data_IF_647491433639
#
_entry.id   IF_647491433639
#
_cell.length_a   1.000
_cell.length_b   1.000
_cell.length_c   1.000
_cell.angle_alpha   90.00
_cell.angle_beta   90.00
_cell.angle_gamma   90.00
#
_symmetry.space_group_name_H-M   'P 1'
#
loop_
_entity.id
_entity.type
_entity.pdbx_description
1 polymer ?
#
# COMPACT_ATOMS: atom_id res chain seq x y z
N UNK A 1 -18.85 -5.27 -4.79
CA UNK A 1 -18.28 -6.06 -4.28
C UNK A 1 -17.20 -6.23 -5.15
N UNK A 2 -16.29 -5.85 -4.49
CA UNK A 2 -14.72 -6.03 -5.10
C UNK A 2 -14.57 -7.48 -5.27
N UNK A 3 -13.41 -7.18 -7.00
CA UNK A 3 -13.85 -9.03 -7.23
C UNK A 3 -12.29 -9.21 -6.77
N UNK A 4 -11.42 -9.11 -5.82
CA UNK A 4 -10.56 -9.21 -4.84
C UNK A 4 -10.63 -10.64 -3.87
N UNK A 5 -11.99 -10.41 -3.61
CA UNK A 5 -12.85 -11.84 -2.64
C UNK A 5 -12.33 -12.98 -2.90
N UNK A 6 -12.33 -13.66 -3.63
CA UNK A 6 -11.43 -14.82 -3.92
C UNK A 6 -10.06 -15.50 -3.94
N UNK A 7 -9.33 -14.14 -4.61
CA UNK A 7 -8.01 -14.23 -4.19
C UNK A 7 -7.42 -13.97 -2.83
N UNK A 8 -8.54 -13.30 -2.29
CA UNK A 8 -7.53 -12.78 -1.11
C UNK A 8 -8.39 -13.77 -0.26
N UNK A 9 -9.17 -14.54 -0.07
CA UNK A 9 -9.86 -15.76 0.86
C UNK A 9 -8.76 -17.17 0.91
N UNK A 10 -8.14 -17.18 -0.71
CA UNK A 10 -7.23 -18.40 -1.19
C UNK A 10 -6.01 -17.71 0.07
N UNK A 11 -5.23 -16.72 -0.39
CA UNK A 11 -4.24 -15.93 -0.20
C UNK A 11 -3.96 -15.94 1.43
N UNK A 12 -4.93 -15.44 2.11
CA UNK A 12 -5.28 -15.06 3.66
C UNK A 12 -5.31 -16.93 4.29
N UNK A 13 -5.77 -17.88 3.36
CA UNK A 13 -5.78 -19.03 4.30
C UNK A 13 -4.57 -19.72 4.04
N UNK A 14 -2.95 -19.71 2.94
CA UNK A 14 -1.94 -19.85 3.19
C UNK A 14 -1.47 -19.97 4.37
N UNK A 15 -0.88 -21.17 4.75
CA UNK A 15 0.22 -21.14 5.75
C UNK A 15 0.94 -19.58 5.92
N UNK A 16 1.67 -19.87 5.09
CA UNK A 16 2.75 -18.31 5.26
C UNK A 16 2.33 -17.01 5.60
N UNK A 17 0.54 -16.67 5.57
CA UNK A 17 -0.02 -15.57 5.74
C UNK A 17 -0.28 -16.25 7.02
N UNK A 18 -0.97 -17.06 7.30
CA UNK A 18 -1.60 -17.39 8.37
C UNK A 18 -0.77 -17.32 9.60
N UNK A 19 0.51 -17.61 9.38
CA UNK A 19 1.61 -17.18 10.39
C UNK A 19 2.18 -15.68 10.11
N UNK A 20 2.29 -15.20 9.31
CA UNK A 20 2.36 -13.64 9.28
C UNK A 20 1.14 -12.97 9.95
N UNK A 21 0.06 -13.07 10.12
CA UNK A 21 -1.00 -12.69 10.15
C UNK A 21 -1.02 -12.46 12.28
N UNK A 22 -1.05 -13.90 12.35
CA UNK A 22 -0.39 -14.57 13.52
C UNK A 22 0.68 -13.41 14.12
N UNK A 23 1.62 -13.55 13.49
CA UNK A 23 3.12 -12.22 14.26
C UNK A 23 2.57 -11.41 14.63
N UNK A 24 1.82 -10.69 13.21
CA UNK A 24 1.15 -9.17 13.60
C UNK A 24 0.62 -9.13 14.67
N UNK A 25 -0.92 -10.02 14.96
CA UNK A 25 -1.44 -10.25 16.00
C UNK A 25 -0.86 -9.88 17.48
N UNK A 26 -0.31 -10.50 17.43
CA UNK A 26 0.88 -11.16 19.08
C UNK A 26 1.49 -10.26 19.22
N UNK A 27 2.26 -9.35 18.28
CA UNK A 27 3.07 -7.79 18.36
C UNK A 27 1.98 -6.83 18.82
N UNK A 28 0.74 -6.74 18.56
CA UNK A 28 -0.18 -5.87 18.65
C UNK A 28 -0.69 -6.16 19.98
N UNK A 29 -1.21 -7.61 20.82
CA UNK A 29 -1.64 -8.06 22.34
C UNK A 29 -0.42 -7.87 22.88
N UNK A 30 0.53 -8.09 22.75
CA UNK A 30 2.16 -7.21 23.33
C UNK A 30 2.14 -5.60 23.68
N UNK A 31 1.25 -5.07 22.88
CA UNK A 31 1.33 -3.32 23.13
C UNK A 31 2.40 -2.78 22.10
N UNK A 32 3.01 -3.45 21.19
CA UNK A 32 3.06 -3.01 20.36
C UNK A 32 2.89 -2.25 19.27
N UNK A 33 3.00 -0.67 18.89
CA UNK A 33 2.61 -0.54 17.73
C UNK A 33 2.57 -0.61 16.54
N UNK A 34 1.47 -1.29 15.64
CA UNK A 34 1.55 -1.63 14.68
C UNK A 34 1.33 -0.70 13.46
N UNK A 35 1.54 -0.69 12.60
CA UNK A 35 0.43 0.87 10.99
C UNK A 35 0.46 -0.17 9.93
N UNK A 36 -0.03 0.19 9.57
CA UNK A 36 -1.44 0.50 9.51
C UNK A 36 -2.44 0.02 10.72
N UNK A 37 -3.35 0.47 11.45
CA UNK A 37 -4.23 0.27 11.98
C UNK A 37 -4.90 -0.92 11.51
N UNK A 38 -5.64 -2.39 12.09
CA UNK A 38 -5.71 -3.63 11.62
C UNK A 38 -6.72 -3.71 10.66
N UNK A 39 -7.94 -2.92 10.94
CA UNK A 39 -8.84 -2.80 9.76
C UNK A 39 -8.67 -2.17 8.30
N UNK A 40 -7.41 -1.27 8.63
CA UNK A 40 -6.46 -0.48 7.72
C UNK A 40 -5.45 -1.53 6.79
N UNK A 41 -5.05 -1.95 6.72
CA UNK A 41 -4.02 -3.29 5.97
C UNK A 41 -4.41 -3.73 4.88
N UNK A 42 -5.44 -3.67 4.53
CA UNK A 42 -5.90 -4.50 3.07
C UNK A 42 -6.79 -2.99 2.47
N UNK A 43 -6.75 -1.66 2.93
CA UNK A 43 -7.81 -0.66 2.05
C UNK A 43 -7.22 -0.07 0.56
N UNK A 44 -5.53 -1.19 -0.02
CA UNK A 44 -5.95 -0.79 -1.44
C UNK A 44 -7.16 -2.16 -1.84
N UNK A 45 -6.72 -2.60 -1.67
CA UNK A 45 -7.81 -3.71 -1.98
C UNK A 45 -9.10 -3.49 -2.36
N UNK A 46 -10.01 -2.46 -1.05
CA UNK A 46 -10.93 -1.82 -0.75
C UNK A 46 -11.24 -0.51 -1.83
N UNK A 47 -9.99 0.17 -1.73
CA UNK A 47 -10.30 1.01 -2.83
C UNK A 47 -10.30 1.55 -4.40
N UNK A 48 -9.67 0.17 -4.73
CA UNK A 48 -9.50 -0.22 -5.95
C UNK A 48 -9.98 -1.81 -6.25
N UNK A 49 -11.08 -1.67 -7.02
CA UNK A 49 -11.57 -3.29 -7.24
C UNK A 49 -10.34 -3.56 -8.99
N UNK A 50 -10.34 -4.88 -8.63
CA UNK A 50 -9.37 -5.66 -9.81
C UNK A 50 -9.59 -4.99 -10.65
N UNK A 51 -10.82 -5.53 -11.64
CA UNK A 51 -11.41 -4.92 -12.77
C UNK A 51 -10.92 -3.30 -13.49
N UNK A 52 -11.06 -2.30 -12.41
CA UNK A 52 -10.58 -0.89 -12.24
C UNK A 52 -9.22 0.08 -12.40
N UNK A 53 -8.48 -1.09 -11.89
CA UNK A 53 -6.76 -0.86 -12.13
C UNK A 53 -6.46 -0.58 -13.46
N UNK A 54 -6.04 0.48 -13.56
CA UNK A 54 -5.10 1.02 -14.89
C UNK A 54 -3.94 1.43 -14.79
N UNK A 55 -3.38 1.31 -12.93
CA UNK A 55 -1.86 1.52 -13.25
C UNK A 55 -1.90 0.92 -11.37
N UNK A 56 -1.13 0.48 -11.35
CA UNK A 56 -0.29 -0.13 -9.92
C UNK A 56 1.04 0.92 -9.84
N UNK A 57 0.90 0.86 -8.62
CA UNK A 57 2.16 2.17 -8.01
C UNK A 57 2.81 1.08 -6.90
N UNK A 58 3.67 0.28 -6.84
CA UNK A 58 4.46 -0.17 -5.62
C UNK A 58 5.17 0.58 -4.67
N UNK A 59 4.43 0.62 -3.24
CA UNK A 59 5.62 1.36 -2.50
C UNK A 59 6.47 0.22 -1.68
N UNK A 60 6.96 0.54 -0.74
CA UNK A 60 8.35 0.02 0.32
C UNK A 60 7.44 -0.73 1.17
N UNK A 61 7.33 -0.04 2.58
CA UNK A 61 6.51 -0.48 3.53
C UNK A 61 6.17 1.07 4.06
N UNK A 62 4.66 0.36 5.17
CA UNK A 62 4.19 1.63 4.99
C UNK A 62 4.79 2.97 6.20
N UNK A 63 4.56 4.00 6.27
CA UNK A 63 5.00 5.15 6.72
C UNK A 63 4.69 4.74 8.54
N UNK A 64 5.78 4.82 8.79
CA UNK A 64 6.05 4.29 10.40
C UNK A 64 5.89 5.15 11.43
N UNK A 65 5.44 6.16 11.38
CA UNK A 65 4.71 7.37 12.18
C UNK A 65 3.30 7.21 12.30
N UNK A 66 3.24 7.91 13.80
CA UNK A 66 1.61 8.06 14.30
C UNK A 66 0.50 8.46 13.17
N UNK A 67 -0.38 8.09 13.04
CA UNK A 67 -1.66 9.00 12.09
C UNK A 67 -1.13 8.75 10.32
N UNK A 68 -0.27 8.10 10.84
CA UNK A 68 0.66 8.54 8.94
C UNK A 68 -0.29 7.33 7.91
N UNK A 69 0.17 5.99 8.24
CA UNK A 69 -0.23 5.33 7.49
C UNK A 69 -1.84 4.69 7.45
N UNK A 70 -2.63 4.66 6.57
CA UNK A 70 -3.78 4.05 5.94
C UNK A 70 -4.15 3.33 5.14
N UNK A 71 -2.97 2.39 4.96
CA UNK A 71 -3.39 1.13 3.57
C UNK A 71 -2.68 1.16 1.89
N UNK A 72 -2.67 2.54 1.91
CA UNK A 72 -2.78 3.06 0.14
C UNK A 72 -1.05 3.69 0.50
N UNK A 73 -0.14 2.86 -0.52
CA UNK A 73 1.05 3.10 -0.31
C UNK A 73 1.55 4.93 -0.50
N UNK A 74 2.40 5.94 -0.22
CA UNK A 74 2.26 7.02 -0.30
C UNK A 74 1.53 8.09 0.81
N UNK A 75 0.42 7.46 0.44
CA UNK A 75 -0.68 8.21 0.82
C UNK A 75 -0.60 8.57 2.80
N UNK A 76 -1.15 9.54 3.07
CA UNK A 76 -1.40 10.09 4.02
C UNK A 76 -2.55 10.06 4.47
N UNK A 77 -3.27 9.95 5.77
CA UNK A 77 -4.46 10.87 6.30
C UNK A 77 -4.82 11.97 6.16
N UNK A 78 -6.04 12.68 5.59
CA UNK A 78 -5.94 14.21 5.44
C UNK A 78 -5.56 15.21 6.62
N UNK A 79 -5.72 14.88 7.40
CA UNK A 79 -5.31 15.61 8.80
C UNK A 79 -3.67 15.50 8.99
N UNK A 80 -2.98 14.97 8.00
CA UNK A 80 -1.29 14.79 8.04
C UNK A 80 -1.04 16.04 7.53
N UNK A 81 -0.38 17.30 8.63
CA UNK A 81 0.04 18.62 8.16
C UNK A 81 1.44 18.79 7.08
N UNK A 82 2.33 17.55 7.96
CA UNK A 82 3.30 17.22 7.57
C UNK A 82 3.61 16.50 6.55
N UNK A 83 3.66 16.52 5.55
CA UNK A 83 3.56 15.77 4.23
C UNK A 83 5.03 14.87 4.38
N UNK A 84 5.24 13.58 3.88
CA UNK A 84 6.83 12.85 3.85
C UNK A 84 7.43 13.13 2.84
N UNK A 85 8.34 12.95 3.16
CA UNK A 85 9.49 13.59 1.94
C UNK A 85 9.37 12.65 0.42
N UNK A 86 8.93 11.67 0.72
CA UNK A 86 8.42 10.66 -0.30
C UNK A 86 7.67 11.51 -1.28
N UNK A 87 6.42 11.90 -0.45
CA UNK A 87 4.68 12.43 -0.95
C UNK A 87 5.49 13.88 -1.74
N UNK A 88 5.97 14.72 -0.97
CA UNK A 88 6.61 15.88 -1.80
C UNK A 88 7.65 15.67 -2.76
N UNK A 89 8.43 14.64 -3.02
CA UNK A 89 8.89 14.25 -3.82
C UNK A 89 8.38 14.47 -5.05
N UNK A 90 7.23 13.37 -5.27
CA UNK A 90 6.35 12.88 -5.87
C UNK A 90 5.42 14.13 -6.65
N UNK A 91 4.83 14.58 -5.53
CA UNK A 91 4.34 16.43 -6.32
C UNK A 91 5.24 17.42 -6.39
N UNK A 92 6.65 17.08 -6.58
CA UNK A 92 7.53 17.96 -7.15
C UNK A 92 7.87 17.62 -8.58
N UNK A 93 7.59 16.60 -8.88
CA UNK A 93 8.03 15.60 -9.76
C UNK A 93 6.79 16.02 -10.74
N UNK A 94 5.42 15.53 -9.96
CA UNK A 94 3.97 16.14 -10.87
C UNK A 94 4.03 17.69 -11.44
N UNK A 95 4.55 18.49 -10.83
CA UNK A 95 4.27 19.86 -10.88
C UNK A 95 5.69 20.08 -12.37
N UNK A 96 6.70 19.61 -12.37
CA UNK A 96 7.64 19.63 -13.27
C UNK A 96 7.46 19.06 -14.78
N UNK A 97 6.76 17.88 -14.43
CA UNK A 97 6.27 16.82 -15.33
C UNK A 97 4.90 17.50 -16.32
N UNK A 98 3.83 18.01 -15.21
CA UNK A 98 2.76 17.91 -15.91
C UNK A 98 1.80 19.43 -15.93
N UNK A 99 2.24 19.78 -16.89
CA UNK A 99 1.76 21.49 -16.96
C UNK A 99 0.44 21.84 -16.44
N UNK A 100 0.45 22.38 -15.92
CA UNK A 100 -0.80 22.76 -14.93
C UNK A 100 -0.68 21.90 -13.98
N UNK A 101 -0.39 21.34 -13.27
CA UNK A 101 -0.40 20.70 -12.29
C UNK A 101 -0.32 21.58 -10.75
N UNK A 102 -1.46 21.74 -9.93
CA UNK A 102 -1.28 22.33 -8.89
C UNK A 102 -1.05 21.44 -7.39
N UNK A 103 -0.16 21.55 -6.89
CA UNK A 103 0.29 20.28 -5.51
C UNK A 103 -1.32 20.52 -4.97
N UNK A 104 -1.64 19.80 -3.92
CA UNK A 104 -2.80 19.55 -3.36
C UNK A 104 -2.06 19.89 -1.77
N UNK A 105 -2.66 20.57 -1.05
CA UNK A 105 -2.55 20.90 0.26
C UNK A 105 -2.10 19.67 1.34
N UNK A 106 -2.95 18.34 1.07
CA UNK A 106 -3.16 17.22 2.03
C UNK A 106 -2.02 15.78 0.93
N UNK A 107 -1.83 15.18 1.70
CA UNK A 107 -1.23 14.04 1.29
C UNK A 107 -2.07 13.22 1.16
N UNK A 108 -3.77 12.69 0.98
CA UNK A 108 -4.26 11.53 0.90
C UNK A 108 -4.70 11.79 -0.54
N UNK A 109 -4.50 10.61 -0.92
CA UNK A 109 -4.35 9.76 -2.26
C UNK A 109 -5.59 8.87 -2.99
N UNK A 110 -6.69 9.14 -1.67
CA UNK A 110 -8.00 8.23 -3.14
C UNK A 110 -8.30 8.37 -3.71
N UNK A 111 -8.52 9.66 -4.17
CA UNK A 111 -8.67 10.34 -5.41
C UNK A 111 -8.31 9.61 -6.88
N UNK A 112 -6.69 9.07 -6.74
CA UNK A 112 -5.66 8.34 -7.36
C UNK A 112 -6.74 6.88 -7.36
N UNK A 113 -7.09 6.03 -6.53
CA UNK A 113 -7.11 4.83 -6.12
C UNK A 113 -8.75 5.13 -6.77
N UNK A 114 -9.62 5.81 -6.75
CA UNK A 114 -10.63 6.10 -7.06
C UNK A 114 -10.83 5.87 -8.74
N UNK A 115 -9.37 6.61 -9.29
CA UNK A 115 -9.37 6.26 -11.00
C UNK A 115 -9.30 5.20 -11.65
N UNK A 116 -8.55 4.13 -10.65
CA UNK A 116 -7.59 2.46 -10.71
C UNK A 116 -6.79 2.96 -10.54
N UNK A 117 -6.03 3.94 -9.77
CA UNK A 117 -4.51 3.45 -9.13
C UNK A 117 -4.59 2.45 -8.09
N UNK A 118 -3.79 2.06 -8.36
CA UNK A 118 -3.93 0.35 -7.36
C UNK A 118 -2.52 0.78 -6.53
N UNK A 119 -2.29 1.45 -5.11
CA UNK A 119 -1.48 1.91 -4.52
C UNK A 119 -0.29 1.26 -3.70
N UNK A 120 -0.02 0.20 -3.77
CA UNK A 120 0.22 -0.88 -2.83
C UNK A 120 1.74 -1.17 -2.39
N UNK A 121 2.13 -0.88 -0.78
CA UNK A 121 3.20 -1.47 -0.86
C UNK A 121 3.55 -2.64 -1.32
N UNK A 122 4.91 -3.45 -1.14
CA UNK A 122 5.42 -4.49 -1.26
C UNK A 122 5.40 -5.35 0.09
N UNK A 123 5.47 -4.35 1.38
CA UNK A 123 5.50 -5.46 2.85
C UNK A 123 4.19 -4.30 3.44
N UNK A 124 2.94 -4.67 4.05
CA UNK A 124 1.77 -3.97 4.34
C UNK A 124 1.73 -3.91 5.85
N UNK A 125 2.32 -3.98 6.80
CA UNK A 125 2.55 -3.45 7.87
C UNK A 125 4.03 -3.18 8.37
N UNK A 126 4.31 -2.11 9.32
CA UNK A 126 5.74 -2.38 10.53
C UNK A 126 5.25 -1.27 11.61
N UNK A 127 6.23 -1.73 12.12
CA UNK A 127 6.47 -1.12 14.00
C UNK A 127 6.40 0.44 13.69
N UNK A 128 6.21 0.96 14.79
CA UNK A 128 6.31 2.32 15.15
C UNK A 128 7.70 2.63 14.91
N UNK A 129 8.11 3.52 14.33
CA UNK A 129 9.21 3.71 14.40
C UNK A 129 10.49 3.44 13.81
N UNK A 130 10.56 1.85 13.15
CA UNK A 130 11.11 1.01 12.85
C UNK A 130 10.78 0.52 11.32
N UNK A 131 11.34 1.10 10.42
CA UNK A 131 11.20 1.04 9.17
C UNK A 131 11.90 -0.32 8.53
N UNK A 132 11.51 -1.33 8.11
CA UNK A 132 11.24 -3.19 7.29
C UNK A 132 11.47 -3.55 8.50
N UNK A 133 10.73 -3.50 9.66
CA UNK A 133 10.69 -4.36 11.19
C UNK A 133 9.56 -5.69 10.42
N UNK A 134 9.22 -5.22 9.24
CA UNK A 134 8.37 -6.78 9.03
C UNK A 134 8.74 -7.09 7.66
N UNK A 135 9.56 -7.09 7.04
CA UNK A 135 10.09 -7.30 6.08
C UNK A 135 10.64 -8.69 5.86
N UNK A 136 10.83 -9.18 6.93
CA UNK A 136 11.05 -10.68 7.31
C UNK A 136 10.26 -11.82 7.89
N UNK A 137 8.57 -10.95 7.27
CA UNK A 137 7.39 -11.93 7.29
C UNK A 137 6.50 -12.22 6.06
N UNK A 138 5.80 -12.63 5.79
CA UNK A 138 5.49 -13.18 4.59
C UNK A 138 4.57 -12.14 3.41
N UNK A 139 4.86 -11.17 3.45
CA UNK A 139 4.30 -9.92 2.71
C UNK A 139 4.88 -9.60 1.67
N UNK A 140 6.09 -9.89 1.37
CA UNK A 140 6.87 -9.78 0.22
C UNK A 140 6.05 -11.40 -0.86
N UNK A 141 5.85 -12.00 -0.59
CA UNK A 141 5.25 -13.35 -1.22
C UNK A 141 3.51 -13.04 -1.13
N UNK A 142 3.53 -12.61 -0.66
CA UNK A 142 1.73 -12.07 -0.83
C UNK A 142 1.38 -11.22 -1.94
N UNK A 143 2.55 -10.19 -1.82
CA UNK A 143 2.31 -8.94 -2.97
C UNK A 143 3.07 -9.45 -4.55
N UNK A 144 3.77 -10.05 -4.69
CA UNK A 144 4.08 -11.06 -5.30
C UNK A 144 2.83 -11.82 -5.99
N UNK A 145 2.52 -12.63 -5.22
CA UNK A 145 1.02 -13.63 -5.68
C UNK A 145 0.08 -12.34 -6.09
N UNK A 146 -0.08 -11.16 -5.86
CA UNK A 146 -1.32 -10.25 -6.04
C UNK A 146 -0.27 -9.56 -7.18
N UNK A 147 0.60 -9.44 -7.68
CA UNK A 147 1.14 -8.84 -8.63
C UNK A 147 0.28 -9.92 -10.00
N UNK A 148 1.36 -10.87 -9.55
CA UNK A 148 0.79 -12.25 -10.92
C UNK A 148 -0.56 -12.28 -10.95
N UNK A 149 -1.73 -11.84 -9.82
CA UNK A 149 -2.81 -12.11 -10.41
C UNK A 149 -3.40 -11.07 -11.29
N UNK A 150 -2.64 -9.91 -10.95
CA UNK A 150 -3.38 -8.57 -11.79
C UNK A 150 -2.79 -8.76 -12.79
N UNK A 151 -1.21 -9.71 -13.30
CA UNK A 151 -0.65 -9.74 -14.55
C UNK A 151 -1.90 -10.61 -15.61
N UNK A 152 -2.39 -11.80 -14.66
CA UNK A 152 -2.80 -12.80 -15.21
C UNK A 152 -4.08 -12.39 -15.51
N UNK A 153 -4.91 -11.07 -15.09
CA UNK A 153 -6.50 -10.81 -15.19
C UNK A 153 -7.10 -9.50 -15.75
N UNK A 154 -6.10 -9.44 -15.53
CA UNK A 154 -5.98 -7.42 -16.14
C UNK A 154 -5.59 -7.80 -17.47
N UNK A 155 -6.07 -6.49 -18.26
CA UNK A 155 -5.04 -5.85 -19.31
C UNK A 155 -4.87 -4.26 -19.36
N UNK A 156 -3.58 -4.09 -20.08
CA UNK A 156 -3.03 -2.97 -20.51
C UNK A 156 -2.52 -2.00 -19.18
N UNK A 157 -2.68 -2.82 -17.49
CA UNK A 157 -2.02 -2.23 -16.57
C UNK A 157 -0.67 -1.66 -16.74
N UNK A 158 -0.23 -0.29 -16.29
CA UNK A 158 0.95 0.10 -16.36
C UNK A 158 1.19 0.13 -14.70
N UNK A 159 2.84 -0.63 -14.48
CA UNK A 159 3.32 -0.66 -13.32
C UNK A 159 4.19 0.56 -13.55
N UNK A 160 4.24 1.34 -12.04
CA UNK A 160 5.38 2.24 -11.86
C UNK A 160 6.13 1.73 -10.78
N UNK A 161 7.02 1.24 -10.56
CA UNK A 161 8.43 1.02 -9.90
C UNK A 161 9.08 1.81 -9.17
N UNK A 162 8.78 2.66 -8.12
CA UNK A 162 9.72 3.74 -7.49
C UNK A 162 10.61 4.08 -6.87
N UNK A 163 12.11 3.50 -7.27
CA UNK A 163 13.19 3.24 -6.68
C UNK A 163 13.79 1.89 -6.73
N UNK A 164 14.90 1.40 -6.60
CA UNK A 164 15.40 0.58 -6.52
C UNK A 164 14.88 -1.12 -5.96
N UNK A 165 14.31 -0.53 -5.01
CA UNK A 165 13.94 -1.74 -4.08
C UNK A 165 12.46 -2.21 -4.98
N UNK A 166 11.53 -1.79 -6.38
CA UNK A 166 10.24 -1.46 -6.94
C UNK A 166 11.00 -2.73 -7.70
N UNK A 167 11.87 -2.47 -8.94
CA UNK A 167 12.69 -3.12 -9.87
C UNK A 167 13.46 -4.27 -9.63
#
# INVERSE_FOLDING_TARGET
MSNWSSFLNHELSQTYMQQTLEYIANKRAEGTAVYPPKSQVFSAFDATPLSDIKVVILGQDPYHGEGQAHGLCFSVLPEVKKLPPSLKNIYKELVTDINGFITPEHGYLQSWADQGVFLLNTVLTVEQGQAHSHKHLGWEQFTDNVIAHINEHCQGVVFILWGAHAQ
#
